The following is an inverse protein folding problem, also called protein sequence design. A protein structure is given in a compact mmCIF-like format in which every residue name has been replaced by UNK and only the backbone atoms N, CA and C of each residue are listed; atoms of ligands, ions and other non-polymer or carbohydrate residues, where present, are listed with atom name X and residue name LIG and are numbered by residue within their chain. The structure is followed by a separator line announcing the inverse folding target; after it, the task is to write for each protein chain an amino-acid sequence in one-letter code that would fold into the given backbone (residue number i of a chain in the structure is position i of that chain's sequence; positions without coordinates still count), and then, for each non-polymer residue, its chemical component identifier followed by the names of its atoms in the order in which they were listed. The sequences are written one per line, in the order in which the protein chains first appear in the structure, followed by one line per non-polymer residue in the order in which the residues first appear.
data_IF_728339838095
#
_entry.id   IF_728339838095
#
_cell.length_a   1.000
_cell.length_b   1.000
_cell.length_c   1.000
_cell.angle_alpha   90.00
_cell.angle_beta   90.00
_cell.angle_gamma   90.00
#
_symmetry.space_group_name_H-M   'P 1'
#
loop_
_entity.id
_entity.type
_entity.pdbx_description
1 polymer ?
#
# COMPACT_ATOMS: atom_id res chain seq x y z
N UNK A 1 -2.48 7.20 -5.81
CA UNK A 1 -1.72 7.17 -5.20
C UNK A 1 -0.26 8.37 -4.87
N UNK A 2 -0.14 8.19 -3.59
CA UNK A 2 1.15 8.79 -3.13
C UNK A 2 1.96 8.25 -2.42
N UNK A 3 3.75 8.35 -2.61
CA UNK A 3 4.51 7.90 -1.88
C UNK A 3 5.16 8.64 -1.05
N UNK A 4 5.63 8.60 0.22
CA UNK A 4 6.63 9.85 1.03
C UNK A 4 8.05 8.89 0.84
N UNK A 5 9.15 9.28 0.93
CA UNK A 5 10.88 8.91 0.72
C UNK A 5 11.36 9.71 1.47
N UNK A 6 11.54 9.73 3.07
CA UNK A 6 12.46 10.55 4.14
C UNK A 6 13.92 10.36 3.45
N UNK A 7 14.97 11.07 3.59
CA UNK A 7 16.63 10.55 3.33
C UNK A 7 17.05 11.71 4.14
N UNK A 8 18.72 11.07 4.57
CA UNK A 8 19.38 12.24 5.44
C UNK A 8 20.05 12.63 4.51
N UNK A 9 20.12 14.29 4.56
CA UNK A 9 21.06 14.90 3.78
C UNK A 9 22.25 15.20 4.96
N UNK A 10 23.39 14.82 5.27
CA UNK A 10 24.56 15.27 5.96
C UNK A 10 24.63 16.79 5.83
N UNK A 11 24.91 17.15 7.17
CA UNK A 11 25.35 18.88 7.04
C UNK A 11 26.47 19.37 6.77
N UNK A 12 26.46 20.45 5.79
CA UNK A 12 27.87 20.61 5.50
C UNK A 12 28.44 21.82 6.66
N UNK A 13 30.27 22.33 7.17
CA UNK A 13 30.23 23.02 7.88
C UNK A 13 30.27 23.24 8.91
N UNK A 14 29.92 21.92 9.46
CA UNK A 14 29.83 21.65 11.11
C UNK A 14 28.33 21.71 11.53
N UNK A 15 27.36 21.92 10.78
CA UNK A 15 26.03 22.15 10.77
C UNK A 15 25.49 20.60 11.24
N UNK A 16 24.42 20.43 11.63
CA UNK A 16 23.67 18.98 11.80
C UNK A 16 23.25 18.12 10.43
N UNK A 17 22.78 17.34 10.30
CA UNK A 17 21.97 16.75 8.76
C UNK A 17 21.00 17.14 9.47
N UNK A 18 20.08 17.05 8.07
CA UNK A 18 18.52 17.23 8.23
C UNK A 18 17.80 15.71 7.61
N UNK A 19 16.86 14.98 7.94
CA UNK A 19 15.63 14.62 6.86
C UNK A 19 14.61 15.36 6.06
N UNK A 20 15.23 15.21 4.93
CA UNK A 20 14.28 15.72 3.72
C UNK A 20 13.30 14.84 3.10
N UNK A 21 12.25 14.67 2.85
CA UNK A 21 11.21 14.01 2.66
C UNK A 21 10.52 14.21 0.92
N UNK A 22 11.09 13.51 0.03
CA UNK A 22 10.47 13.68 -1.35
C UNK A 22 9.48 13.14 -1.54
N UNK A 23 8.63 13.77 -2.09
CA UNK A 23 7.06 13.19 -2.53
C UNK A 23 6.87 13.10 -3.88
N UNK A 24 6.55 11.71 -4.18
CA UNK A 24 5.96 10.90 -5.52
C UNK A 24 4.67 10.84 -5.28
N UNK A 25 3.69 11.35 -6.60
CA UNK A 25 2.44 10.69 -7.13
C UNK A 25 2.17 10.36 -8.40
N UNK A 26 0.89 9.52 -8.01
CA UNK A 26 0.29 9.04 -9.60
C UNK A 26 -1.07 9.44 -9.67
N UNK A 27 -1.47 9.21 -10.26
CA UNK A 27 -3.39 9.47 -10.51
C UNK A 27 -3.97 8.45 -10.07
N UNK A 28 -3.02 7.70 -10.71
CA UNK A 28 -4.13 6.42 -10.53
C UNK A 28 -3.24 5.06 -10.26
N UNK A 29 -4.06 3.96 -9.96
CA UNK A 29 -2.99 2.94 -9.53
C UNK A 29 -3.40 1.94 -11.17
N UNK A 30 -2.08 1.38 -11.63
CA UNK A 30 -2.34 0.81 -13.34
C UNK A 30 -2.97 -0.61 -12.72
N UNK A 31 -3.59 -1.16 -13.31
CA UNK A 31 -3.67 -2.28 -13.63
C UNK A 31 -2.96 -3.73 -14.10
N UNK A 32 -2.27 -2.48 -14.69
CA UNK A 32 -0.69 -3.50 -14.81
C UNK A 32 0.00 -4.45 -13.70
N UNK A 33 0.17 -3.10 -12.70
CA UNK A 33 0.84 -3.53 -11.16
C UNK A 33 0.20 -4.90 -10.82
N UNK A 34 -1.39 -4.79 -10.71
CA UNK A 34 -1.98 -6.30 -10.00
C UNK A 34 -2.15 -7.32 -11.20
N UNK A 35 -1.88 -6.95 -12.44
CA UNK A 35 -1.56 -8.17 -13.36
C UNK A 35 -0.42 -8.83 -13.05
N UNK A 36 0.67 -7.88 -12.90
CA UNK A 36 2.35 -8.27 -12.84
C UNK A 36 2.17 -9.11 -11.60
N UNK A 37 1.82 -8.39 -10.41
CA UNK A 37 1.36 -9.40 -9.27
C UNK A 37 0.92 -10.46 -9.34
N UNK A 38 -0.06 -11.12 -9.96
CA UNK A 38 -1.17 -12.13 -10.16
C UNK A 38 0.01 -13.10 -10.95
N UNK A 39 0.76 -12.59 -11.99
CA UNK A 39 1.58 -13.87 -12.72
C UNK A 39 2.29 -14.08 -11.70
N UNK A 40 3.15 -13.22 -10.84
CA UNK A 40 4.09 -14.02 -10.05
C UNK A 40 3.57 -14.25 -9.02
N UNK A 41 2.37 -14.60 -8.66
CA UNK A 41 1.34 -15.64 -7.67
C UNK A 41 1.38 -16.81 -8.15
N UNK A 42 0.85 -16.91 -9.42
CA UNK A 42 0.58 -18.01 -10.22
C UNK A 42 2.09 -18.75 -10.65
N UNK A 43 3.34 -18.26 -11.22
CA UNK A 43 4.28 -18.89 -11.82
C UNK A 43 4.82 -19.12 -10.41
N UNK A 44 5.18 -18.41 -9.58
CA UNK A 44 6.24 -18.11 -8.43
C UNK A 44 5.87 -18.33 -7.42
N UNK A 45 4.62 -18.68 -7.11
CA UNK A 45 4.12 -19.08 -5.97
C UNK A 45 3.98 -17.90 -5.17
N UNK A 46 4.17 -16.73 -5.48
CA UNK A 46 4.42 -15.47 -4.45
C UNK A 46 3.22 -15.45 -3.70
N UNK A 47 3.36 -14.86 -2.01
CA UNK A 47 2.14 -14.69 -1.16
C UNK A 47 2.60 -13.67 0.06
N UNK A 48 2.10 -13.05 -0.66
CA UNK A 48 1.77 -11.43 -0.03
C UNK A 48 2.44 -11.40 1.82
N UNK A 49 1.68 -12.70 2.62
CA UNK A 49 1.77 -13.12 3.29
C UNK A 49 3.13 -13.61 4.00
N UNK A 50 3.95 -14.33 3.14
CA UNK A 50 4.82 -14.86 3.33
C UNK A 50 6.01 -14.54 2.49
N UNK A 51 6.18 -13.44 1.92
CA UNK A 51 7.20 -13.79 1.11
C UNK A 51 8.45 -13.74 1.44
N UNK A 52 9.09 -14.65 0.92
CA UNK A 52 10.56 -14.76 1.22
C UNK A 52 11.24 -13.23 0.13
N UNK A 53 12.97 -13.67 1.44
CA UNK A 53 13.78 -11.90 1.36
C UNK A 53 14.03 -12.00 -0.17
N UNK A 54 14.13 -13.12 -1.30
CA UNK A 54 14.24 -13.17 -2.86
C UNK A 54 13.44 -12.66 -3.45
N UNK A 55 12.16 -13.00 -2.62
CA UNK A 55 11.41 -12.30 -3.42
C UNK A 55 10.60 -10.92 -3.31
N UNK A 56 11.03 -10.00 -1.98
CA UNK A 56 10.85 -9.13 -1.94
C UNK A 56 10.69 -7.75 -3.04
N UNK A 57 12.49 -8.30 -3.24
CA UNK A 57 13.04 -7.19 -4.36
C UNK A 57 11.87 -7.37 -5.57
N UNK A 58 11.51 -8.34 -6.13
CA UNK A 58 10.97 -8.44 -7.53
C UNK A 58 9.22 -7.83 -7.26
N UNK A 59 8.74 -8.11 -6.14
CA UNK A 59 7.74 -7.23 -5.61
C UNK A 59 7.30 -5.58 -5.56
N UNK A 60 8.75 -5.43 -4.79
CA UNK A 60 8.37 -3.95 -4.11
C UNK A 60 8.84 -3.20 -5.39
N UNK A 61 10.13 -3.67 -6.55
CA UNK A 61 10.04 -2.95 -7.85
C UNK A 61 8.96 -2.77 -8.80
N UNK A 62 7.89 -3.21 -8.48
CA UNK A 62 6.52 -3.43 -8.88
C UNK A 62 6.21 -1.66 -8.80
N UNK A 63 6.59 -0.78 -7.27
CA UNK A 63 6.14 0.22 -7.03
C UNK A 63 6.80 1.23 -7.64
N UNK A 64 8.63 1.63 -8.30
CA UNK A 64 8.90 2.86 -8.87
C UNK A 64 8.51 2.29 -10.32
N UNK A 65 9.36 0.70 -10.51
CA UNK A 65 8.58 0.32 -12.07
C UNK A 65 7.58 0.66 -12.68
N UNK A 66 6.36 0.11 -11.96
CA UNK A 66 4.93 -0.01 -12.87
C UNK A 66 4.13 1.66 -12.18
N UNK A 67 4.24 1.99 -10.58
CA UNK A 67 3.02 2.01 -10.40
C UNK A 67 3.67 3.82 -10.34
N UNK A 68 4.93 4.23 -10.27
CA UNK A 68 4.97 5.37 -10.01
C UNK A 68 6.21 6.02 -11.39
N UNK A 69 6.07 4.85 -12.31
CA UNK A 69 6.61 4.94 -13.88
C UNK A 69 8.30 5.39 -13.59
N UNK A 70 9.03 4.91 -13.09
CA UNK A 70 11.03 5.40 -12.48
C UNK A 70 10.61 6.90 -11.70
N UNK A 71 9.86 7.08 -11.38
CA UNK A 71 10.32 8.41 -10.61
C UNK A 71 11.28 8.40 -9.72
N UNK A 72 11.39 7.01 -9.12
CA UNK A 72 12.70 7.07 -7.96
C UNK A 72 12.82 5.60 -8.37
N UNK A 73 14.11 4.93 -7.78
CA UNK A 73 14.73 3.66 -7.92
C UNK A 73 13.99 2.70 -6.31
N UNK A 74 14.07 1.53 -6.50
CA UNK A 74 13.88 0.54 -5.73
C UNK A 74 14.94 0.88 -4.25
N UNK A 75 16.51 1.42 -5.01
CA UNK A 75 17.22 1.77 -3.96
C UNK A 75 16.63 3.02 -2.83
N UNK A 76 15.99 3.80 -3.61
CA UNK A 76 15.83 5.01 -2.78
C UNK A 76 14.33 4.67 -2.01
N UNK A 77 13.61 3.40 -2.71
CA UNK A 77 12.57 3.27 -1.59
C UNK A 77 12.85 2.19 -0.28
N UNK A 78 14.07 1.65 -0.66
CA UNK A 78 14.45 1.39 0.96
C UNK A 78 15.59 2.12 1.75
N UNK A 79 16.12 3.13 0.98
CA UNK A 79 16.92 4.12 1.68
C UNK A 79 15.36 4.80 2.27
N UNK A 80 14.68 5.53 1.96
CA UNK A 80 13.93 6.61 1.88
C UNK A 80 12.71 5.89 2.55
N UNK A 81 12.08 4.57 3.02
CA UNK A 81 10.66 3.95 3.77
C UNK A 81 11.25 2.92 4.50
N UNK A 82 10.23 2.72 5.45
CA UNK A 82 10.46 1.53 6.36
C UNK A 82 9.45 0.69 5.58
N UNK A 83 9.81 -0.54 5.97
CA UNK A 83 9.39 -1.81 5.52
C UNK A 83 7.50 -2.14 5.80
N UNK A 84 6.79 -1.72 6.83
CA UNK A 84 5.55 -1.22 7.57
C UNK A 84 5.06 -0.89 6.52
N UNK A 85 5.95 0.64 6.08
CA UNK A 85 5.06 2.03 4.97
C UNK A 85 5.19 1.02 3.62
N UNK A 86 6.43 0.36 3.41
CA UNK A 86 6.77 0.20 1.88
C UNK A 86 5.40 -0.90 1.34
N UNK A 87 4.53 -1.82 2.55
CA UNK A 87 3.97 -3.11 2.61
C UNK A 87 2.53 -2.18 2.63
N UNK A 88 2.20 -1.39 3.18
CA UNK A 88 1.17 -0.87 3.11
C UNK A 88 0.76 -0.01 1.50
N UNK A 89 1.62 0.39 1.09
CA UNK A 89 1.67 0.70 -0.61
C UNK A 89 1.29 0.02 -1.08
N UNK A 90 2.31 -1.28 -1.14
CA UNK A 90 1.73 -2.00 -1.75
C UNK A 90 0.45 -3.06 -1.75
N UNK A 91 -0.07 -3.13 -0.46
CA UNK A 91 -1.34 -3.53 -0.34
C UNK A 91 -2.40 -2.35 -1.03
N UNK A 92 -2.12 -0.85 -1.17
CA UNK A 92 -2.79 0.14 -1.87
C UNK A 92 -2.61 0.18 -3.27
N UNK A 93 -1.59 -0.23 -4.04
CA UNK A 93 -1.28 -1.12 -5.61
C UNK A 93 -2.10 -2.42 -5.92
N UNK A 94 -2.85 -3.61 -4.98
CA UNK A 94 -3.37 -4.36 -5.38
C UNK A 94 -4.76 -4.23 -5.44
N UNK A 95 -5.10 -3.37 -4.28
CA UNK A 95 -6.82 -3.35 -4.14
C UNK A 95 -6.96 -2.16 -4.34
N UNK A 96 -6.19 -1.14 -4.61
CA UNK A 96 -6.73 0.14 -5.14
C UNK A 96 -7.59 0.57 -3.86
N UNK A 97 -7.28 0.48 -2.47
CA UNK A 97 -7.65 0.94 -1.32
C UNK A 97 -6.76 1.24 -0.12
N UNK A 98 -6.36 2.28 0.37
CA UNK A 98 -5.61 2.36 1.42
C UNK A 98 -6.40 1.62 2.77
N UNK A 99 -5.57 1.04 3.08
CA UNK A 99 -5.98 -0.09 4.65
C UNK A 99 -6.57 1.00 5.51
N UNK A 100 -6.18 2.65 5.96
CA UNK A 100 -6.67 3.50 6.64
C UNK A 100 -7.85 3.74 6.27
N UNK A 101 -8.22 4.01 5.04
CA UNK A 101 -9.69 4.47 4.22
C UNK A 101 -10.16 2.70 4.46
N UNK A 102 -10.02 1.80 4.37
CA UNK A 102 -10.69 0.60 4.83
C UNK A 102 -11.41 0.70 5.91
N UNK A 103 -10.37 0.72 6.93
CA UNK A 103 -10.75 0.86 8.44
C UNK A 103 -12.00 2.25 8.67
N UNK A 104 -11.77 3.40 7.91
CA UNK A 104 -12.70 4.19 8.22
C UNK A 104 -13.84 3.90 7.74
N UNK A 105 -13.97 2.96 6.42
CA UNK A 105 -15.22 2.73 5.90
C UNK A 105 -16.11 1.28 6.71
N UNK A 106 -14.82 0.74 7.10
CA UNK A 106 -15.42 -0.50 8.42
C UNK A 106 -16.30 0.19 9.75
N UNK A 107 -15.54 1.14 10.24
CA UNK A 107 -16.09 1.42 10.93
C UNK A 107 -17.31 2.66 11.23
N UNK A 108 -17.90 3.54 10.04
CA UNK A 108 -18.88 3.78 9.18
C UNK A 108 -19.62 3.10 9.34
N UNK A 109 -19.62 2.22 8.63
CA UNK A 109 -20.37 0.64 8.44
C UNK A 109 -21.24 0.05 9.63
N UNK A 110 -20.12 0.24 10.67
CA UNK A 110 -20.51 -0.57 12.28
C UNK A 110 -20.93 0.61 12.75
N UNK A 111 -21.08 1.76 12.84
CA UNK A 111 -21.75 2.85 13.51
C UNK A 111 -23.43 2.53 13.18
N UNK A 112 -23.62 2.59 11.38
CA UNK A 112 -25.03 2.89 10.66
C UNK A 112 -25.57 1.34 11.54
N UNK A 113 -24.96 0.60 11.65
CA UNK A 113 -26.19 -1.09 12.25
C UNK A 113 -25.85 -0.95 13.66
N UNK A 114 -25.52 -0.06 14.23
CA UNK A 114 -25.67 0.12 15.87
C UNK A 114 -27.24 1.02 16.00
N UNK A 115 -27.33 1.87 15.14
CA UNK A 115 -28.19 2.97 15.20
C UNK A 115 -29.78 2.65 14.84
N UNK A 116 -30.36 1.21 13.99
CA UNK A 116 -31.40 0.65 13.97
C UNK A 116 -31.21 -1.18 14.57
N UNK A 117 -32.09 -0.70 16.06
CA UNK A 117 -31.91 -2.27 16.82
C UNK A 117 -33.33 -3.19 16.27
N UNK A 118 -33.99 -2.52 15.10
CA UNK A 118 -35.15 -3.49 14.28
C UNK A 118 -35.30 -3.53 13.34
N UNK A 119 -34.31 -4.08 12.70
CA UNK A 119 -34.22 -5.20 11.28
C UNK A 119 -34.74 -6.44 11.12
N UNK A 120 -34.40 -6.46 12.77
CA UNK A 120 -34.33 -8.02 12.79
C UNK A 120 -35.70 -8.95 12.88
N UNK A 121 -36.93 -8.21 12.78
CA UNK A 121 -38.41 -9.18 13.05
C UNK A 121 -38.67 -8.18 11.14
N UNK A 122 -38.80 -9.71 10.58
CA UNK A 122 -39.57 -9.94 9.28
C UNK A 122 -38.92 -10.95 8.41
N UNK A 123 -38.77 -12.27 8.94
CA UNK A 123 -38.06 -13.27 8.35
C UNK A 123 -38.89 -14.57 8.81
N UNK A 124 -39.81 -14.62 9.37
CA UNK A 124 -40.31 -15.83 10.08
C UNK A 124 -41.82 -15.43 9.84
N UNK A 125 -42.19 -15.49 9.09
CA UNK A 125 -43.68 -15.83 9.01
C UNK A 125 -44.25 -15.48 7.03
N UNK A 126 -43.77 -16.56 6.59
CA UNK A 126 -44.88 -17.39 5.75
C UNK A 126 -44.00 -18.07 4.73
N UNK A 127 -44.14 -19.98 5.47
CA UNK A 127 -44.72 -21.11 4.56
C UNK A 127 -45.25 -21.97 5.08
#
# INVERSE_FOLDING_TARGET
MKIDLKFYVPGKDGKEGEFVTKTYTTPFVSMLARRKYLEMEVDKGFDMNNLKPEQMDEVYSLLPNIVFHNQFTLEDLYKGADQTYIFEKLFEMLYGINPEEQRKLAKQNTEEAVEDPNSLKNSEEKS
#
